data_IF_760153481992
#
_entry.id   IF_760153481992
#
_cell.length_a   1.000
_cell.length_b   1.000
_cell.length_c   1.000
_cell.angle_alpha   90.00
_cell.angle_beta   90.00
_cell.angle_gamma   90.00
#
_symmetry.space_group_name_H-M   'P 1'
#
loop_
_entity.id
_entity.type
_entity.pdbx_description
1 polymer ?
#
# COMPACT_ATOMS: atom_id res chain seq x y z
N UNK A 1 13.62 -5.02 6.50
CA UNK A 1 13.95 -5.51 5.05
C UNK A 1 12.41 -5.27 4.13
N UNK A 2 12.86 -3.81 3.16
CA UNK A 2 11.66 -3.65 2.72
C UNK A 2 11.05 -4.47 1.35
N UNK A 3 10.00 -4.31 1.01
CA UNK A 3 8.96 -4.73 0.34
C UNK A 3 9.37 -4.71 -1.18
N UNK A 4 9.52 -5.30 -2.51
CA UNK A 4 9.72 -4.52 -3.44
C UNK A 4 8.73 -4.54 -4.20
N UNK A 5 8.62 -3.91 -5.20
CA UNK A 5 6.85 -3.73 -5.95
C UNK A 5 6.58 -4.79 -6.18
N UNK A 6 6.86 -5.65 -6.50
CA UNK A 6 6.08 -6.79 -7.01
C UNK A 6 5.70 -7.50 -6.02
N UNK A 7 6.35 -7.86 -4.67
CA UNK A 7 5.62 -8.35 -3.57
C UNK A 7 4.48 -7.14 -3.08
N UNK A 8 4.83 -5.78 -2.92
CA UNK A 8 3.45 -4.92 -3.15
C UNK A 8 2.02 -4.63 -3.61
N UNK A 9 2.45 -5.34 -5.04
CA UNK A 9 1.54 -5.53 -6.11
C UNK A 9 0.68 -6.91 -5.87
N UNK A 10 1.33 -7.99 -4.99
CA UNK A 10 0.86 -8.97 -4.76
C UNK A 10 -0.15 -8.31 -3.72
N UNK A 11 0.40 -7.79 -2.56
CA UNK A 11 -0.28 -7.95 -1.26
C UNK A 11 -1.71 -7.27 -1.99
N UNK A 12 -1.55 -6.54 -2.35
CA UNK A 12 -2.73 -5.22 -2.89
C UNK A 12 -3.34 -5.86 -3.55
N UNK A 13 -3.38 -6.51 -4.32
CA UNK A 13 -4.43 -7.87 -5.11
C UNK A 13 -5.16 -8.61 -4.40
N UNK A 14 -4.21 -9.00 -3.12
CA UNK A 14 -4.92 -10.10 -2.09
C UNK A 14 -5.72 -9.23 -0.82
N UNK A 15 -5.47 -8.27 -0.95
CA UNK A 15 -6.51 -6.97 -0.25
C UNK A 15 -7.89 -6.24 -1.25
N UNK A 16 -7.73 -6.73 -2.19
CA UNK A 16 -8.88 -6.36 -3.00
C UNK A 16 -8.90 -5.82 -4.25
N UNK A 17 -6.98 -4.98 -5.00
CA UNK A 17 -7.41 -4.25 -5.41
C UNK A 17 -7.30 -5.15 -6.81
N UNK A 18 -7.82 -4.46 -7.61
CA UNK A 18 -7.57 -5.14 -9.41
C UNK A 18 -6.03 -5.86 -9.72
N UNK A 19 -6.14 -6.83 -10.44
CA UNK A 19 -4.78 -7.54 -10.68
C UNK A 19 -4.35 -6.12 -11.63
N UNK A 20 -4.61 -5.61 -12.44
CA UNK A 20 -4.14 -4.78 -13.46
C UNK A 20 -4.07 -3.66 -13.13
N UNK A 21 -4.00 -3.47 -12.01
CA UNK A 21 -4.17 -1.82 -11.00
C UNK A 21 -3.10 -1.92 -9.77
N UNK A 22 -3.24 -3.42 -9.68
CA UNK A 22 -2.32 -3.27 -8.10
C UNK A 22 -0.69 -2.82 -8.52
N UNK A 23 -0.04 -3.10 -9.59
CA UNK A 23 1.27 -2.99 -10.06
C UNK A 23 1.39 -1.33 -9.66
N UNK A 24 0.45 -0.40 -10.78
CA UNK A 24 0.49 0.87 -10.28
C UNK A 24 0.00 1.48 -8.97
N UNK A 25 -0.59 0.97 -8.29
CA UNK A 25 -0.91 1.22 -6.94
C UNK A 25 0.17 0.65 -6.08
N UNK A 26 1.00 0.12 -5.88
CA UNK A 26 2.29 -0.63 -5.69
C UNK A 26 2.99 0.60 -5.62
N UNK A 27 3.40 0.84 -6.90
CA UNK A 27 4.57 1.88 -7.33
C UNK A 27 3.74 3.65 -6.51
N UNK A 28 2.77 3.81 -6.23
CA UNK A 28 2.43 5.23 -5.64
C UNK A 28 1.85 4.54 -4.34
N UNK A 29 2.33 3.68 -3.88
CA UNK A 29 1.91 3.42 -2.65
C UNK A 29 3.55 3.48 -1.71
N UNK A 30 4.43 2.70 -2.63
CA UNK A 30 5.69 3.13 -2.05
C UNK A 30 6.31 4.09 -1.90
N UNK A 31 5.74 5.50 -3.49
CA UNK A 31 6.42 6.31 -3.17
C UNK A 31 5.98 7.46 -2.08
N UNK A 32 4.18 7.08 -1.26
CA UNK A 32 3.89 7.72 -0.73
C UNK A 32 4.47 7.17 0.63
N UNK A 33 4.54 5.98 1.00
CA UNK A 33 5.71 5.10 1.88
C UNK A 33 6.87 5.66 2.35
N UNK A 34 7.35 6.10 1.61
CA UNK A 34 9.03 6.92 1.37
C UNK A 34 8.83 8.45 1.78
N UNK A 35 7.69 9.07 1.40
CA UNK A 35 7.52 10.38 1.81
C UNK A 35 7.25 10.54 3.38
N UNK A 36 6.27 9.72 3.55
CA UNK A 36 5.68 9.37 4.85
C UNK A 36 6.63 9.31 5.94
N UNK A 37 6.92 8.20 5.76
CA UNK A 37 9.12 7.79 6.40
C UNK A 37 9.38 9.14 6.62
N UNK A 38 10.24 9.70 5.77
CA UNK A 38 10.69 10.95 6.28
C UNK A 38 10.17 12.09 6.68
N UNK A 39 8.79 12.22 6.27
CA UNK A 39 8.31 13.25 7.36
C UNK A 39 7.75 12.98 8.62
N UNK A 40 7.97 11.59 9.38
CA UNK A 40 7.76 11.07 10.43
C UNK A 40 8.53 10.66 11.29
N UNK A 41 9.49 10.56 10.39
CA UNK A 41 10.82 9.88 10.80
C UNK A 41 10.91 8.64 11.49
N UNK A 42 9.59 7.82 10.16
CA UNK A 42 9.99 6.27 10.68
C UNK A 42 10.39 5.65 9.24
N UNK A 43 10.98 4.51 9.10
CA UNK A 43 10.74 3.42 9.10
C UNK A 43 10.65 3.33 7.43
N UNK A 44 10.37 3.00 6.67
CA UNK A 44 9.69 2.09 5.58
C UNK A 44 8.85 1.51 5.19
N UNK A 45 9.30 0.75 6.04
CA UNK A 45 8.44 -0.63 6.44
C UNK A 45 7.42 -0.26 7.34
N UNK A 46 7.86 0.68 8.26
CA UNK A 46 6.49 1.00 9.17
C UNK A 46 5.81 2.15 8.34
N UNK A 47 5.90 2.93 7.40
CA UNK A 47 5.14 3.90 6.81
C UNK A 47 4.50 2.88 6.09
N UNK A 48 5.07 1.79 5.47
CA UNK A 48 4.01 1.46 4.74
C UNK A 48 2.85 0.36 4.95
N UNK A 49 3.07 -0.14 6.07
CA UNK A 49 2.29 -0.90 6.88
C UNK A 49 1.45 -0.11 7.14
N UNK A 50 1.51 1.24 8.31
CA UNK A 50 0.67 2.30 8.06
C UNK A 50 -0.70 2.44 7.33
N UNK A 51 0.34 2.47 5.76
CA UNK A 51 -0.88 2.92 4.76
C UNK A 51 -1.89 1.56 4.38
N UNK A 52 -0.98 0.13 4.41
CA UNK A 52 -1.44 -0.82 4.10
C UNK A 52 -2.87 -0.74 5.10
N UNK A 53 -2.79 -0.74 6.80
CA UNK A 53 -3.51 -0.62 7.67
C UNK A 53 -4.69 0.14 7.01
N UNK A 54 -4.71 1.20 6.63
CA UNK A 54 -5.56 2.56 6.37
C UNK A 54 -6.50 1.92 5.11
N UNK A 55 -6.15 1.66 3.93
CA UNK A 55 -6.36 0.91 2.64
C UNK A 55 -7.01 -0.28 3.31
N UNK A 56 -6.89 -1.41 4.10
CA UNK A 56 -7.15 -2.36 4.55
C UNK A 56 -8.71 -1.60 5.34
N UNK A 57 -8.54 -1.06 5.82
CA UNK A 57 -10.24 -0.65 6.69
C UNK A 57 -11.05 -0.35 5.84
N UNK A 58 -10.47 0.58 5.30
CA UNK A 58 -11.44 1.39 3.89
C UNK A 58 -11.94 0.65 3.07
N UNK A 59 -11.18 -0.29 2.75
CA UNK A 59 -12.16 -1.52 2.10
C UNK A 59 -13.49 -2.38 2.68
N UNK A 60 -13.05 -2.46 3.63
CA UNK A 60 -13.64 -3.54 4.54
C UNK A 60 -14.75 -2.56 4.58
N UNK A 61 -14.53 -1.57 5.28
CA UNK A 61 -15.73 -0.08 5.41
C UNK A 61 -16.47 0.20 4.20
N UNK A 62 -15.79 0.56 3.05
CA UNK A 62 -16.29 0.80 2.06
C UNK A 62 -15.69 0.28 1.24
N UNK A 63 -16.16 -0.67 0.20
CA UNK A 63 -15.98 -1.69 -1.07
C UNK A 63 -15.94 -0.58 -1.94
N UNK A 64 -14.79 -0.44 -2.76
CA UNK A 64 -14.46 -0.09 -3.99
C UNK A 64 -15.11 -0.26 -5.20
N UNK A 65 -16.26 -1.56 -5.03
CA UNK A 65 -16.56 -1.99 -6.05
C UNK A 65 -18.11 -1.08 -6.54
N UNK A 66 -18.17 0.09 -6.49
CA UNK A 66 -19.11 1.26 -7.02
C UNK A 66 -19.72 1.33 -8.40
#
# INVERSE_FOLDING_TARGET
MLMDLYELAMVLAALGCPKEKSAEMAAQLSKRASQLAEQKHRTYDEALEHLLGLMRQGWAANPPAQ
#
